data_IF_994679483850
#
_entry.id   IF_994679483850
#
_cell.length_a   1.000
_cell.length_b   1.000
_cell.length_c   1.000
_cell.angle_alpha   90.00
_cell.angle_beta   90.00
_cell.angle_gamma   90.00
#
_symmetry.space_group_name_H-M   'P 1'
#
loop_
_entity.id
_entity.type
_entity.pdbx_description
1 polymer ?
#
# COMPACT_ATOMS: atom_id res chain seq x y z
N UNK A 1 32.82 -63.68 23.15
CA UNK A 1 33.52 -63.50 22.33
C UNK A 1 32.96 -62.48 21.25
N UNK A 2 34.17 -61.26 21.27
CA UNK A 2 33.62 -60.06 20.44
C UNK A 2 35.03 -60.26 19.27
N UNK A 3 34.24 -59.34 18.08
CA UNK A 3 35.18 -58.73 16.69
C UNK A 3 34.64 -59.52 15.12
N UNK A 4 34.65 -58.63 14.08
CA UNK A 4 35.22 -57.23 14.23
C UNK A 4 34.49 -56.26 13.34
N UNK A 5 34.91 -55.28 13.20
CA UNK A 5 34.65 -53.72 12.76
C UNK A 5 34.48 -53.60 11.44
N UNK A 6 33.60 -52.48 10.39
CA UNK A 6 33.30 -52.47 9.32
C UNK A 6 32.52 -50.98 9.15
N UNK A 7 33.76 -49.85 8.84
CA UNK A 7 33.10 -48.50 8.49
C UNK A 7 31.83 -48.88 7.04
N UNK A 8 31.29 -48.04 7.01
CA UNK A 8 31.17 -46.23 6.43
C UNK A 8 30.10 -46.38 6.10
N UNK A 9 29.23 -44.70 6.18
CA UNK A 9 28.73 -44.03 5.14
C UNK A 9 27.92 -42.70 5.26
N UNK A 10 28.13 -41.65 5.30
CA UNK A 10 27.36 -40.55 5.87
C UNK A 10 26.92 -40.10 3.96
N UNK A 11 25.61 -39.31 4.01
CA UNK A 11 25.56 -39.43 2.57
C UNK A 11 26.52 -37.79 2.27
N UNK A 12 26.20 -37.60 0.82
CA UNK A 12 26.83 -36.52 -0.40
C UNK A 12 26.45 -35.62 -0.11
N UNK A 13 26.56 -34.29 0.07
CA UNK A 13 26.23 -33.19 -0.25
C UNK A 13 26.20 -33.29 -1.85
N UNK A 14 25.00 -32.75 -2.63
CA UNK A 14 25.31 -33.05 -4.43
C UNK A 14 25.57 -30.78 -4.65
N UNK A 15 26.09 -31.14 -5.46
CA UNK A 15 26.94 -30.08 -6.47
C UNK A 15 25.93 -29.11 -6.20
N UNK A 16 25.93 -27.68 -6.37
CA UNK A 16 25.61 -26.34 -6.61
C UNK A 16 26.90 -24.98 -6.51
N UNK A 17 27.37 -25.62 -7.87
CA UNK A 17 28.45 -24.63 -8.66
C UNK A 17 28.36 -23.00 -8.16
N UNK A 18 29.52 -23.40 -7.41
CA UNK A 18 30.45 -21.83 -7.78
C UNK A 18 31.15 -21.68 -8.29
N UNK A 19 31.48 -20.66 -9.09
CA UNK A 19 32.30 -20.44 -9.72
C UNK A 19 33.69 -20.23 -9.54
N UNK A 20 34.63 -21.58 -10.05
CA UNK A 20 36.26 -20.97 -9.42
C UNK A 20 36.75 -19.90 -9.86
N UNK A 21 36.99 -19.03 -8.93
CA UNK A 21 37.67 -17.71 -9.55
C UNK A 21 39.08 -18.20 -8.83
N UNK A 22 40.18 -18.40 -9.87
CA UNK A 22 41.55 -18.36 -9.10
C UNK A 22 41.26 -17.67 -10.41
N UNK A 23 41.82 -16.23 -10.27
CA UNK A 23 42.92 -15.27 -10.89
C UNK A 23 42.36 -13.73 -10.45
N UNK A 24 43.58 -13.18 -9.77
CA UNK A 24 43.95 -11.78 -10.52
C UNK A 24 43.38 -10.58 -9.24
N UNK A 25 43.33 -10.67 -8.11
CA UNK A 25 43.90 -9.27 -7.66
C UNK A 25 43.11 -8.22 -7.26
N UNK A 26 41.89 -7.77 -8.04
CA UNK A 26 41.19 -6.73 -7.97
C UNK A 26 39.98 -7.35 -7.48
N UNK A 27 39.85 -5.96 -5.63
CA UNK A 27 38.87 -6.26 -4.81
C UNK A 27 37.76 -5.86 -5.81
N UNK A 28 36.33 -6.73 -5.73
CA UNK A 28 35.60 -6.61 -6.79
C UNK A 28 34.30 -5.46 -5.63
N UNK A 29 34.67 -4.54 -6.03
CA UNK A 29 33.42 -3.46 -5.64
C UNK A 29 32.37 -3.88 -6.18
N UNK A 30 31.16 -4.02 -5.12
CA UNK A 30 29.76 -4.42 -5.54
C UNK A 30 29.93 -2.65 -6.44
N UNK A 31 28.99 -2.82 -7.51
CA UNK A 31 28.41 -1.28 -8.26
C UNK A 31 27.58 -0.95 -7.58
N UNK A 32 27.39 0.63 -7.08
CA UNK A 32 26.76 1.46 -6.17
C UNK A 32 25.24 1.15 -6.89
N UNK A 33 24.22 0.67 -6.22
CA UNK A 33 22.76 0.54 -6.69
C UNK A 33 22.25 2.26 -7.20
N UNK A 34 21.57 2.49 -7.94
CA UNK A 34 20.62 3.29 -8.81
C UNK A 34 19.74 3.86 -7.51
N UNK A 35 19.73 5.22 -7.70
CA UNK A 35 18.79 5.60 -6.93
C UNK A 35 17.05 4.96 -6.71
N UNK A 36 16.63 4.50 -7.73
CA UNK A 36 15.35 3.59 -7.63
C UNK A 36 15.72 2.25 -6.85
N UNK A 37 16.97 1.97 -6.95
CA UNK A 37 17.38 0.49 -7.04
C UNK A 37 17.65 0.33 -5.42
N UNK A 38 18.31 1.64 -4.98
CA UNK A 38 18.16 1.71 -3.41
C UNK A 38 16.92 1.96 -2.71
N UNK A 39 15.64 2.37 -3.32
CA UNK A 39 14.35 2.76 -2.68
C UNK A 39 13.93 1.59 -2.64
N UNK A 40 13.88 0.04 -4.13
CA UNK A 40 13.27 -1.11 -3.47
C UNK A 40 14.29 -1.86 -2.68
N UNK A 41 15.18 -1.76 -2.47
CA UNK A 41 16.43 -2.21 -1.76
C UNK A 41 15.39 -2.55 -0.19
N UNK A 42 15.19 -1.34 0.25
CA UNK A 42 14.80 -1.00 1.46
C UNK A 42 13.38 -1.12 1.82
N UNK A 43 12.62 -1.28 0.44
CA UNK A 43 11.44 -1.93 0.70
C UNK A 43 11.06 -3.44 0.34
N UNK A 44 11.70 -4.02 0.33
CA UNK A 44 11.86 -5.38 0.23
C UNK A 44 10.69 -6.03 1.35
N UNK A 45 10.19 -7.03 1.10
CA UNK A 45 9.09 -7.33 2.41
C UNK A 45 10.08 -8.16 3.27
N UNK A 46 10.47 -7.35 4.79
CA UNK A 46 10.84 -7.93 5.37
C UNK A 46 9.85 -8.43 6.23
N UNK A 47 10.27 -9.66 7.06
CA UNK A 47 9.82 -10.50 7.55
C UNK A 47 8.64 -9.70 8.73
N UNK A 48 6.84 -9.54 8.44
CA UNK A 48 6.34 -8.79 9.95
C UNK A 48 6.74 -9.01 11.00
N UNK A 49 6.61 -7.84 11.91
CA UNK A 49 6.85 -8.07 12.78
C UNK A 49 5.87 -7.63 14.22
N UNK A 50 6.24 -7.83 15.02
CA UNK A 50 4.66 -7.78 16.23
C UNK A 50 4.77 -6.44 16.39
N UNK A 51 5.97 -5.66 15.98
CA UNK A 51 5.33 -4.03 16.07
C UNK A 51 4.90 -3.63 14.76
N UNK A 52 5.12 -4.26 13.76
CA UNK A 52 3.59 -3.76 12.24
C UNK A 52 2.53 -3.85 13.10
N UNK A 53 2.33 -5.18 13.79
CA UNK A 53 1.09 -5.87 14.36
C UNK A 53 0.23 -4.64 15.13
N UNK A 54 1.19 -4.10 16.01
CA UNK A 54 0.69 -2.55 17.00
C UNK A 54 0.08 -1.63 16.11
N UNK A 55 1.44 -1.49 14.82
CA UNK A 55 0.82 -0.18 14.14
C UNK A 55 -0.57 -0.10 13.38
N UNK A 56 -0.38 -1.95 13.21
CA UNK A 56 -2.03 -1.70 12.28
C UNK A 56 -3.24 -1.59 13.61
N UNK A 57 -2.60 -2.26 14.38
CA UNK A 57 -3.82 -2.57 15.89
C UNK A 57 -4.62 -0.92 16.11
N UNK A 58 -3.20 0.22 16.19
CA UNK A 58 -3.11 1.62 16.34
C UNK A 58 -3.93 2.62 15.36
N UNK A 59 -3.45 1.93 14.20
CA UNK A 59 -4.45 2.80 12.85
C UNK A 59 -6.03 1.71 13.22
N UNK A 60 -6.24 0.83 13.47
CA UNK A 60 -7.50 0.30 13.33
C UNK A 60 -8.57 1.02 14.35
N UNK A 61 -7.69 1.50 15.58
CA UNK A 61 -8.13 2.21 16.83
C UNK A 61 -8.72 3.23 16.37
N UNK A 62 -7.71 4.44 15.93
CA UNK A 62 -8.16 5.47 15.37
C UNK A 62 -9.34 5.84 14.83
N UNK A 63 -9.51 4.37 13.21
CA UNK A 63 -10.82 4.38 12.62
C UNK A 63 -11.99 4.15 13.62
N UNK A 64 -11.74 3.82 15.07
CA UNK A 64 -13.22 3.81 15.79
C UNK A 64 -13.56 4.90 16.69
N UNK A 65 -13.07 6.01 16.53
CA UNK A 65 -13.00 7.16 17.12
C UNK A 65 -15.07 7.86 16.43
N UNK A 66 -15.87 8.25 17.69
CA UNK A 66 -16.76 8.56 17.14
C UNK A 66 -17.11 9.01 16.13
N UNK A 67 -16.23 10.34 15.62
CA UNK A 67 -16.26 10.92 14.47
C UNK A 67 -15.43 10.64 13.46
N UNK A 68 -14.18 9.93 13.63
CA UNK A 68 -14.61 9.31 11.98
C UNK A 68 -14.98 8.48 11.88
N UNK A 69 -16.16 7.35 12.81
CA UNK A 69 -16.92 6.31 12.26
C UNK A 69 -18.28 7.41 11.57
N UNK A 70 -18.43 8.09 11.84
CA UNK A 70 -19.28 9.24 11.16
C UNK A 70 -18.61 9.48 9.87
N UNK A 71 -17.38 10.14 9.94
CA UNK A 71 -16.21 10.38 8.52
C UNK A 71 -16.41 9.62 7.48
N UNK A 72 -16.50 8.10 7.95
CA UNK A 72 -15.92 6.84 7.13
C UNK A 72 -17.10 6.69 6.42
N UNK A 73 -18.66 6.53 7.39
CA UNK A 73 -20.05 6.00 7.18
C UNK A 73 -20.55 6.83 5.96
N UNK A 74 -20.14 8.29 6.06
CA UNK A 74 -20.46 9.04 4.77
C UNK A 74 -19.91 9.09 3.66
N UNK A 75 -18.17 8.89 3.70
CA UNK A 75 -17.66 8.63 2.83
C UNK A 75 -17.80 6.98 1.85
N UNK A 76 -18.63 6.46 2.68
CA UNK A 76 -18.72 5.22 1.93
C UNK A 76 -20.35 5.18 1.37
N UNK A 77 -21.24 5.73 2.06
CA UNK A 77 -22.67 6.12 1.75
C UNK A 77 -22.94 7.21 0.88
N UNK A 78 -22.64 7.51 1.10
CA UNK A 78 -22.84 9.12 0.59
C UNK A 78 -22.20 9.51 -0.68
N UNK A 79 -20.94 10.29 0.02
CA UNK A 79 -19.78 10.59 -1.25
C UNK A 79 -19.36 9.60 -2.41
N UNK A 80 -20.32 9.97 -3.80
CA UNK A 80 -20.02 8.96 -4.64
C UNK A 80 -19.86 10.32 -5.86
N UNK A 81 -18.99 10.68 -5.77
CA UNK A 81 -18.57 11.36 -7.16
C UNK A 81 -18.40 10.74 -8.33
N UNK A 82 -19.22 11.77 -9.39
CA UNK A 82 -19.45 11.15 -10.93
C UNK A 82 -17.91 11.56 -11.66
N UNK A 83 -17.38 13.14 -11.63
CA UNK A 83 -16.37 13.54 -12.14
C UNK A 83 -15.51 14.27 -10.71
N UNK A 84 -14.46 15.04 -11.72
CA UNK A 84 -13.17 16.43 -10.65
C UNK A 84 -13.90 17.04 -9.85
N UNK A 85 -15.40 17.76 -10.63
CA UNK A 85 -15.43 18.70 -10.17
C UNK A 85 -16.56 18.33 -8.61
N UNK A 86 -16.81 17.50 -8.72
CA UNK A 86 -17.93 16.85 -7.54
C UNK A 86 -16.99 16.29 -6.46
N UNK A 87 -15.60 16.11 -6.47
CA UNK A 87 -14.58 15.44 -5.77
C UNK A 87 -13.87 17.40 -4.87
N UNK A 88 -13.54 18.67 -6.29
CA UNK A 88 -13.16 19.65 -5.81
C UNK A 88 -14.50 20.78 -4.74
N UNK A 89 -15.68 20.02 -5.42
CA UNK A 89 -16.80 21.32 -4.37
C UNK A 89 -16.96 20.85 -3.10
N UNK A 90 -16.42 19.24 -2.64
CA UNK A 90 -16.09 19.10 -1.27
C UNK A 90 -14.90 19.68 -0.54
N UNK A 91 -14.00 19.51 -1.22
CA UNK A 91 -11.97 20.04 -1.01
C UNK A 91 -12.39 21.33 -1.03
N UNK A 92 -13.42 22.20 -1.76
CA UNK A 92 -13.54 24.19 -1.42
C UNK A 92 -14.70 24.07 -0.49
N UNK A 93 -15.15 23.02 0.85
CA UNK A 93 -15.88 23.34 1.46
C UNK A 93 -17.00 23.75 1.08
N UNK A 94 -17.90 23.88 0.26
CA UNK A 94 -19.26 24.24 -0.11
C UNK A 94 -20.24 23.42 1.06
N UNK A 95 -19.76 22.06 1.99
CA UNK A 95 -20.31 22.06 3.01
C UNK A 95 -19.04 21.59 4.38
N UNK A 96 -19.03 22.55 5.25
CA UNK A 96 -17.99 22.53 5.89
C UNK A 96 -17.83 20.87 6.72
N UNK A 97 -19.11 20.25 7.29
CA UNK A 97 -18.97 18.94 7.89
C UNK A 97 -18.53 18.09 7.06
N UNK A 98 -18.83 17.98 5.65
CA UNK A 98 -18.30 17.06 4.40
C UNK A 98 -16.99 17.24 3.95
N UNK A 99 -16.43 18.25 4.39
CA UNK A 99 -15.37 18.79 3.95
C UNK A 99 -14.27 17.81 4.87
N UNK A 100 -14.73 18.28 6.73
CA UNK A 100 -13.79 17.97 7.46
C UNK A 100 -14.15 16.41 6.90
N UNK A 101 -15.07 15.56 7.13
CA UNK A 101 -15.09 14.04 6.92
C UNK A 101 -14.04 13.71 5.65
N UNK A 102 -14.09 14.20 4.79
CA UNK A 102 -13.53 13.72 3.28
C UNK A 102 -11.82 14.03 4.27
N UNK A 103 -11.25 14.83 4.69
CA UNK A 103 -10.28 15.32 5.18
C UNK A 103 -9.73 13.93 5.80
N UNK A 104 -10.63 13.79 6.94
CA UNK A 104 -10.24 12.69 7.92
C UNK A 104 -10.10 11.40 7.01
N UNK A 105 -10.80 11.19 6.20
CA UNK A 105 -10.98 9.61 5.66
C UNK A 105 -9.43 9.62 4.86
N UNK A 106 -9.35 11.22 3.77
CA UNK A 106 -8.16 11.05 3.08
C UNK A 106 -7.25 10.96 3.83
N UNK A 107 -6.61 12.19 4.35
CA UNK A 107 -5.46 11.75 5.24
C UNK A 107 -5.49 10.97 6.03
N UNK A 108 -5.99 10.52 6.76
CA UNK A 108 -5.41 9.42 7.59
C UNK A 108 -4.95 8.00 6.73
N UNK A 109 -5.40 8.10 5.65
CA UNK A 109 -5.14 6.89 4.62
C UNK A 109 -3.56 7.66 3.94
N UNK A 110 -3.61 8.57 3.09
CA UNK A 110 -2.51 8.93 3.10
C UNK A 110 -1.53 9.23 4.46
N UNK A 111 -1.65 9.56 5.49
CA UNK A 111 -0.78 9.52 6.42
C UNK A 111 -0.23 7.61 6.62
N UNK A 112 -1.30 6.75 6.76
CA UNK A 112 -0.69 5.21 7.07
C UNK A 112 -0.02 4.75 5.86
N UNK A 113 -0.39 5.33 4.50
CA UNK A 113 0.63 4.60 3.27
C UNK A 113 1.92 5.63 3.72
N UNK A 114 2.27 6.65 3.73
CA UNK A 114 3.24 7.36 4.77
C UNK A 114 4.75 6.14 5.06
N UNK A 115 3.90 5.48 6.63
CA UNK A 115 4.72 4.54 7.45
C UNK A 115 5.07 3.31 6.18
N UNK A 116 4.21 3.33 5.70
CA UNK A 116 4.20 1.75 4.28
C UNK A 116 5.63 2.33 3.41
N UNK A 117 5.32 3.35 3.31
CA UNK A 117 6.40 3.80 2.29
C UNK A 117 8.10 4.62 2.88
N UNK A 118 7.79 4.51 4.02
CA UNK A 118 9.20 4.81 5.08
C UNK A 118 9.68 3.59 5.31
N UNK A 119 8.91 2.57 5.02
CA UNK A 119 9.79 1.01 5.81
C UNK A 119 9.07 1.27 6.96
N UNK A 120 8.48 2.16 7.80
CA UNK A 120 7.58 1.58 9.33
C UNK A 120 7.19 0.86 9.22
N UNK A 121 5.92 0.42 8.26
CA UNK A 121 5.51 -0.62 8.30
C UNK A 121 5.41 -1.56 7.12
N UNK A 122 5.37 -3.09 7.87
CA UNK A 122 5.62 -3.92 6.26
C UNK A 122 4.02 -3.65 5.48
N UNK A 123 4.42 -3.59 4.30
CA UNK A 123 3.50 -3.46 3.04
C UNK A 123 2.55 -4.57 2.95
N UNK A 124 2.94 -5.96 3.00
CA UNK A 124 1.80 -6.83 3.15
C UNK A 124 1.02 -6.92 3.75
N UNK A 125 1.36 -7.03 5.79
CA UNK A 125 0.37 -6.98 6.63
C UNK A 125 -0.61 -5.57 6.62
N UNK A 126 0.03 -4.80 6.20
CA UNK A 126 -0.61 -3.56 5.93
C UNK A 126 -1.57 -3.41 4.64
N UNK A 127 -1.85 -4.20 3.40
CA UNK A 127 -2.54 -4.69 2.58
C UNK A 127 -3.67 -5.67 2.70
N UNK A 128 -3.16 -6.42 3.95
CA UNK A 128 -4.14 -7.35 4.50
C UNK A 128 -5.54 -6.71 4.89
N UNK A 129 -4.92 -5.59 5.81
CA UNK A 129 -5.54 -5.02 7.05
C UNK A 129 -6.37 -3.72 6.69
N UNK A 130 -5.77 -3.02 5.23
CA UNK A 130 -6.45 -1.82 4.63
C UNK A 130 -7.29 -1.74 3.87
N UNK A 131 -8.22 -2.83 3.86
CA UNK A 131 -9.65 -2.94 2.39
C UNK A 131 -9.70 -1.50 2.44
N UNK A 132 -10.51 -0.72 3.42
CA UNK A 132 -11.10 0.98 3.05
C UNK A 132 -10.06 1.68 2.55
N UNK A 133 -8.66 1.56 2.56
CA UNK A 133 -8.15 2.57 1.46
C UNK A 133 -7.68 2.40 0.05
N UNK A 134 -8.33 0.82 -0.39
CA UNK A 134 -8.23 0.61 -1.58
C UNK A 134 -9.69 1.32 -1.96
N UNK A 135 -10.32 1.49 -1.32
CA UNK A 135 -11.40 1.86 -1.40
C UNK A 135 -12.10 3.24 -1.79
N UNK A 136 -10.92 3.72 -0.89
CA UNK A 136 -10.96 5.46 -0.63
C UNK A 136 -10.29 5.98 -2.08
N UNK A 137 -9.32 5.03 -2.27
CA UNK A 137 -8.58 5.91 -3.74
C UNK A 137 -9.13 5.41 -4.86
N UNK A 138 -9.83 4.64 -5.42
CA UNK A 138 -10.97 3.89 -6.23
C UNK A 138 -11.77 4.93 -6.47
N UNK A 139 -12.71 5.14 -5.29
CA UNK A 139 -13.54 6.12 -5.65
C UNK A 139 -13.01 7.41 -6.46
N UNK A 140 -11.83 8.08 -6.18
CA UNK A 140 -11.74 9.19 -6.97
C UNK A 140 -10.39 8.71 -7.61
N UNK A 141 -10.11 7.87 -7.92
CA UNK A 141 -8.65 7.85 -8.65
C UNK A 141 -8.62 7.95 -10.32
N UNK A 142 -10.06 7.92 -11.13
CA UNK A 142 -10.50 8.09 -12.06
C UNK A 142 -10.25 9.85 -12.67
N UNK A 143 -10.48 10.70 -11.26
CA UNK A 143 -10.64 12.22 -10.74
C UNK A 143 -9.26 12.23 -10.76
N UNK A 144 -8.23 12.20 -10.43
CA UNK A 144 -6.90 12.07 -9.46
C UNK A 144 -6.24 13.27 -10.08
N UNK A 145 -5.95 12.93 -10.87
CA UNK A 145 -5.29 14.10 -11.86
C UNK A 145 -5.82 15.44 -11.70
N UNK A 146 -7.33 15.48 -12.76
CA UNK A 146 -7.83 16.51 -12.51
C UNK A 146 -8.29 17.33 -11.26
N UNK A 147 -8.99 16.76 -10.22
CA UNK A 147 -8.89 16.89 -8.89
C UNK A 147 -7.87 17.97 -8.22
N UNK A 148 -6.46 17.41 -8.65
CA UNK A 148 -5.21 17.98 -7.63
C UNK A 148 -4.80 19.09 -8.47
N UNK A 149 -5.55 19.39 -10.13
CA UNK A 149 -5.18 20.78 -10.69
C UNK A 149 -6.09 21.67 -10.41
N UNK A 150 -7.67 21.54 -10.20
CA UNK A 150 -8.41 21.60 -9.78
C UNK A 150 -8.96 22.78 -8.48
N UNK A 151 -8.40 21.88 -8.01
CA UNK A 151 -8.09 22.22 -6.26
C UNK A 151 -6.98 22.74 -5.35
N UNK A 152 -5.71 22.49 -6.80
CA UNK A 152 -4.38 23.01 -6.32
C UNK A 152 -4.03 22.38 -4.97
N UNK A 153 -4.63 21.20 -5.03
CA UNK A 153 -4.11 20.43 -4.12
C UNK A 153 -3.09 18.56 -5.08
N UNK A 154 -1.82 19.73 -4.82
CA UNK A 154 -0.66 18.85 -5.73
C UNK A 154 -0.55 17.20 -5.30
N UNK A 155 -0.75 17.02 -3.57
CA UNK A 155 0.14 16.13 -3.11
C UNK A 155 -1.61 15.48 -2.31
N UNK A 156 -2.73 15.46 -3.01
CA UNK A 156 -3.78 14.64 -2.59
C UNK A 156 -3.70 13.25 -2.37
N UNK A 157 -4.03 12.63 -1.50
CA UNK A 157 -3.08 11.20 -1.82
C UNK A 157 -2.46 10.38 -2.65
N UNK A 158 -1.44 11.65 -2.56
CA UNK A 158 -0.27 11.12 -3.46
C UNK A 158 0.59 9.93 -3.10
N UNK A 159 0.59 9.58 -1.87
CA UNK A 159 1.02 8.24 -1.09
C UNK A 159 0.41 7.34 -1.50
N UNK A 160 -0.80 7.40 -0.94
CA UNK A 160 -1.65 6.48 -1.59
C UNK A 160 -1.83 5.36 -2.82
N UNK A 161 -1.40 6.57 -3.53
CA UNK A 161 -1.85 5.98 -4.93
C UNK A 161 -0.22 5.81 -5.49
N UNK A 162 0.89 6.33 -5.19
CA UNK A 162 2.46 5.48 -5.40
C UNK A 162 2.34 4.48 -4.72
N UNK A 163 1.36 4.19 -3.58
CA UNK A 163 1.98 2.95 -2.43
C UNK A 163 0.60 1.81 -3.67
N UNK A 164 -0.06 2.42 -4.10
CA UNK A 164 -0.95 1.45 -4.54
C UNK A 164 -0.76 1.03 -5.85
N UNK A 165 0.53 1.64 -6.72
CA UNK A 165 0.51 1.70 -8.43
C UNK A 165 1.51 1.30 -8.47
N UNK A 166 2.91 1.39 -7.18
CA UNK A 166 4.69 0.69 -7.41
C UNK A 166 4.39 -1.05 -7.98
N UNK A 167 3.95 -1.22 -7.07
CA UNK A 167 4.17 -2.94 -7.46
C UNK A 167 2.76 -3.41 -8.32
N UNK A 168 3.44 -4.80 -8.78
CA UNK A 168 2.08 -5.59 -10.06
C UNK A 168 1.09 -6.07 -8.80
N UNK A 169 1.26 -6.13 -7.50
CA UNK A 169 -0.14 -6.78 -6.67
C UNK A 169 -0.82 -6.01 -6.25
N UNK A 170 0.12 -4.44 -6.00
CA UNK A 170 -1.00 -3.17 -5.84
C UNK A 170 -1.74 -2.98 -7.11
N UNK A 171 -1.43 -2.94 -7.84
CA UNK A 171 -1.88 -2.41 -9.48
C UNK A 171 -3.21 -3.53 -9.20
N UNK A 172 -3.04 -4.81 -9.41
CA UNK A 172 -4.09 -5.72 -9.94
C UNK A 172 -5.09 -5.94 -8.46
N UNK A 173 -4.59 -5.38 -7.05
CA UNK A 173 -5.21 -5.11 -5.67
C UNK A 173 -6.32 -3.65 -6.30
N UNK A 174 -5.88 -2.31 -6.82
CA UNK A 174 -6.18 -1.48 -7.43
C UNK A 174 -7.36 -1.46 -8.10
N UNK A 175 -7.05 -2.17 -9.34
CA UNK A 175 -8.25 -2.52 -10.42
C UNK A 175 -9.55 -3.69 -10.19
N UNK A 176 -9.03 -4.90 -9.11
CA UNK A 176 -10.78 -5.09 -8.18
C UNK A 176 -11.08 -4.54 -7.64
N UNK A 177 -10.64 -2.97 -6.88
CA UNK A 177 -11.47 -2.05 -6.35
C UNK A 177 -12.24 -1.44 -7.24
N UNK A 178 -11.23 -0.91 -8.75
CA UNK A 178 -12.03 -0.03 -9.20
C UNK A 178 -13.66 -0.59 -10.09
N UNK A 179 -13.13 -1.81 -10.42
CA UNK A 179 -14.40 -2.75 -10.77
C UNK A 179 -15.55 -2.26 -10.06
N UNK A 180 -15.23 -2.54 -8.57
CA UNK A 180 -16.15 -2.77 -7.72
C UNK A 180 -16.99 -1.82 -7.81
N UNK A 181 -15.99 -0.17 -7.07
CA UNK A 181 -16.78 0.90 -7.19
C UNK A 181 -17.38 1.32 -8.56
N UNK A 182 -16.82 1.17 -9.90
CA UNK A 182 -17.78 1.25 -10.88
C UNK A 182 -18.89 0.27 -10.97
N UNK A 183 -18.83 -0.85 -10.62
CA UNK A 183 -20.07 -1.62 -10.04
C UNK A 183 -21.24 -0.73 -9.22
N UNK A 184 -20.97 -0.80 -8.41
CA UNK A 184 -21.61 0.19 -7.32
C UNK A 184 -22.05 1.36 -8.01
N UNK A 185 -21.16 2.92 -8.84
CA UNK A 185 -22.10 3.54 -9.21
C UNK A 185 -23.15 3.32 -10.15
N UNK A 186 -22.90 2.25 -11.52
CA UNK A 186 -23.75 2.18 -11.96
C UNK A 186 -24.86 1.59 -11.33
N UNK A 187 -24.85 0.62 -10.21
CA UNK A 187 -26.39 0.28 -9.50
C UNK A 187 -26.57 1.42 -8.48
N UNK A 188 -25.82 2.70 -8.33
CA UNK A 188 -26.80 3.15 -7.61
C UNK A 188 -27.31 4.40 -8.68
N UNK A 189 -26.37 5.10 -9.89
CA UNK A 189 -26.94 5.21 -10.90
C UNK A 189 -28.81 4.60 -11.68
N UNK A 190 -28.60 3.46 -11.84
CA UNK A 190 -30.17 2.56 -12.07
C UNK A 190 -31.03 3.04 -11.11
N UNK A 191 -30.83 3.39 -9.45
CA UNK A 191 -31.96 3.74 -8.36
C UNK A 191 -32.24 4.86 -8.51
N UNK A 192 -31.53 5.77 -8.72
CA UNK A 192 -32.00 7.24 -8.94
C UNK A 192 -32.91 7.89 -10.22
#
# INVERSE_FOLDING_TARGET
MPLPAGQTLQPRRGDGMQPRAQALGKRWKRPKPRRGERFQEKLMPKKPTAEDAQIIMRLYDLRREPEMRKARAWFASSFWPKNADDVVQVIKAANPQENAWFRQVSGYWDMAASFVMRGALNEDLFFDSGAEMWFTLAKVYPFLKETREKAQTPTYLARVEKLATRTKDGRDRLQTMLKRVEARRAALAKAA
#
